data_IF_959658962459
#
_entry.id   IF_959658962459
#
_cell.length_a   1.000
_cell.length_b   1.000
_cell.length_c   1.000
_cell.angle_alpha   90.00
_cell.angle_beta   90.00
_cell.angle_gamma   90.00
#
_symmetry.space_group_name_H-M   'P 1'
#
loop_
_entity.id
_entity.type
_entity.pdbx_description
1 polymer ?
#
# COMPACT_ATOMS: atom_id res chain seq x y z
N UNK A 1 -2.16 4.99 15.26
CA UNK A 1 -2.31 4.05 13.88
C UNK A 1 -3.55 4.01 12.89
N UNK A 2 -3.63 4.42 11.95
CA UNK A 2 -4.55 4.54 11.62
C UNK A 2 -5.45 2.45 10.96
N UNK A 3 -6.39 2.75 10.84
CA UNK A 3 -7.21 1.28 10.83
C UNK A 3 -6.77 0.17 9.57
N UNK A 4 -6.44 -0.49 9.03
CA UNK A 4 -5.72 -1.38 7.93
C UNK A 4 -7.16 -1.30 6.95
N UNK A 5 -6.83 -0.67 5.62
CA UNK A 5 -7.82 -0.44 5.09
C UNK A 5 -7.55 -1.10 3.87
N UNK A 6 -6.67 -2.13 3.37
CA UNK A 6 -6.64 -3.03 2.29
C UNK A 6 -5.31 -3.80 2.56
N UNK A 7 -5.11 -4.68 1.78
CA UNK A 7 -3.73 -5.93 1.68
C UNK A 7 -3.57 -5.54 0.40
N UNK A 8 -1.71 -5.15 -0.03
CA UNK A 8 -1.75 -5.11 -1.67
C UNK A 8 -0.71 -6.49 -1.88
N UNK A 9 -0.69 -7.24 -2.82
CA UNK A 9 0.19 -7.87 -3.49
C UNK A 9 1.88 -7.14 -3.62
N UNK A 10 2.91 -7.40 -3.94
CA UNK A 10 4.13 -6.89 -3.84
C UNK A 10 4.89 -7.57 -4.82
N UNK A 11 5.04 -7.19 -5.81
CA UNK A 11 5.99 -7.47 -7.09
C UNK A 11 7.62 -7.65 -6.88
N UNK A 12 8.08 -8.97 -7.07
CA UNK A 12 9.40 -8.97 -6.19
C UNK A 12 10.05 -8.24 -5.20
N UNK A 13 9.36 -8.05 -4.08
CA UNK A 13 9.31 -7.80 -2.79
C UNK A 13 9.59 -9.36 -1.94
N UNK A 14 10.95 -8.82 -0.59
CA UNK A 14 11.03 -9.57 0.05
C UNK A 14 10.00 -9.90 0.91
N UNK A 15 9.12 -9.15 0.91
CA UNK A 15 7.60 -9.78 1.44
C UNK A 15 6.47 -9.60 0.40
N UNK A 16 5.49 -10.94 0.01
CA UNK A 16 4.58 -10.66 -0.93
C UNK A 16 3.48 -9.32 -1.14
N UNK A 17 3.32 -9.04 0.24
CA UNK A 17 2.13 -8.87 0.50
C UNK A 17 2.41 -6.96 1.55
N UNK A 18 1.80 -6.08 0.96
CA UNK A 18 2.36 -5.17 2.12
C UNK A 18 0.68 -4.31 2.97
N UNK A 19 0.19 -4.10 4.17
CA UNK A 19 -0.90 -3.73 4.65
C UNK A 19 -0.83 -1.90 4.08
N UNK A 20 -1.92 -1.45 3.86
CA UNK A 20 -1.78 -0.25 3.53
C UNK A 20 -3.23 0.27 4.41
N UNK A 21 -3.05 1.30 4.53
CA UNK A 21 -3.96 2.03 5.76
C UNK A 21 -4.22 3.90 5.28
N UNK A 22 -5.16 4.62 6.36
CA UNK A 22 -5.25 5.69 5.62
C UNK A 22 -3.59 6.81 6.36
N UNK A 23 -3.46 7.76 6.21
CA UNK A 23 -2.39 8.85 6.02
C UNK A 23 -2.95 9.59 7.36
N UNK A 24 -4.25 9.54 7.44
CA UNK A 24 -5.19 10.45 8.86
C UNK A 24 -6.12 9.80 9.18
N UNK A 25 -6.94 10.42 10.18
CA UNK A 25 -8.31 10.38 10.27
C UNK A 25 -9.47 11.42 9.38
N UNK A 26 -10.37 10.77 9.20
CA UNK A 26 -11.42 11.54 9.11
C UNK A 26 -12.14 11.93 9.69
N UNK A 27 -12.96 13.32 9.49
CA UNK A 27 -13.64 14.02 10.73
C UNK A 27 -15.22 14.12 10.13
N UNK A 28 -16.17 14.09 10.12
CA UNK A 28 -17.54 14.55 9.79
C UNK A 28 -18.17 15.36 10.89
N UNK A 29 -18.92 16.39 10.83
CA UNK A 29 -19.51 17.27 11.50
C UNK A 29 -20.94 16.33 11.78
N UNK A 30 -21.40 15.96 12.76
CA UNK A 30 -23.10 15.47 13.32
C UNK A 30 -23.81 15.99 13.70
N UNK A 31 -25.30 15.92 13.58
CA UNK A 31 -25.62 16.36 14.32
C UNK A 31 -26.22 15.87 16.07
N UNK A 32 -26.27 16.01 16.81
CA UNK A 32 -26.90 15.82 17.94
C UNK A 32 -28.43 14.73 17.71
N UNK A 33 -28.14 13.16 17.79
CA UNK A 33 -29.41 12.34 17.04
C UNK A 33 -29.51 11.70 15.48
N UNK A 34 -28.27 12.77 14.77
CA UNK A 34 -28.00 11.93 13.46
C UNK A 34 -27.74 10.73 13.26
N UNK A 35 -28.39 9.79 12.62
CA UNK A 35 -27.37 8.59 12.21
C UNK A 35 -26.81 8.66 11.06
N UNK A 36 -25.77 7.98 10.92
CA UNK A 36 -24.81 8.35 9.87
C UNK A 36 -24.63 6.93 9.10
N UNK A 37 -24.90 7.30 7.68
CA UNK A 37 -24.68 5.44 6.75
C UNK A 37 -23.08 6.75 6.14
N UNK A 38 -21.94 5.67 6.00
CA UNK A 38 -21.07 5.87 4.82
C UNK A 38 -20.65 4.85 4.08
N UNK A 39 -20.06 5.00 3.11
CA UNK A 39 -19.22 3.90 2.63
C UNK A 39 -18.12 4.35 2.32
N UNK A 40 -17.22 3.32 1.67
CA UNK A 40 -15.95 3.60 1.39
C UNK A 40 -15.58 3.02 0.45
N UNK A 41 -15.09 3.56 -1.03
CA UNK A 41 -14.04 3.04 -1.66
C UNK A 41 -12.78 3.15 -2.09
N UNK A 42 -12.14 2.16 -2.18
CA UNK A 42 -10.56 2.09 -2.13
C UNK A 42 -10.08 1.97 -3.75
N UNK A 43 -9.28 2.97 -3.54
CA UNK A 43 -8.71 3.09 -5.21
C UNK A 43 -7.23 2.74 -5.11
N UNK A 44 -6.93 1.49 -5.70
CA UNK A 44 -5.23 1.13 -4.98
C UNK A 44 -4.84 0.90 -6.31
N UNK A 45 -3.94 0.52 -6.78
CA UNK A 45 -3.16 -0.19 -8.07
C UNK A 45 -3.62 -1.83 -7.26
N UNK A 46 -4.00 -2.99 -8.56
CA UNK A 46 -4.04 -4.18 -7.93
C UNK A 46 -2.38 -4.77 -7.64
N UNK A 47 -1.45 -4.43 -7.61
CA UNK A 47 -0.39 -4.94 -7.06
C UNK A 47 0.87 -3.53 -7.19
N UNK A 48 1.37 -3.52 -6.06
CA UNK A 48 2.81 -2.60 -5.82
C UNK A 48 4.03 -3.47 -6.64
N UNK A 49 4.78 -2.19 -6.89
CA UNK A 49 6.37 -2.77 -7.08
C UNK A 49 7.51 -2.36 -6.19
N UNK A 50 8.18 -3.28 -5.59
CA UNK A 50 9.31 -2.92 -4.65
C UNK A 50 10.44 -1.99 -5.21
N UNK A 51 11.29 -1.30 -4.54
CA UNK A 51 10.85 -1.27 -3.15
C UNK A 51 9.60 -0.67 -2.91
N UNK A 52 9.14 -0.44 -2.05
CA UNK A 52 8.03 0.18 -1.09
C UNK A 52 8.51 0.74 0.23
N UNK A 53 8.45 1.86 0.64
CA UNK A 53 8.23 2.69 1.64
C UNK A 53 7.29 2.76 2.73
N UNK A 54 7.73 2.44 3.73
CA UNK A 54 6.96 2.63 5.05
C UNK A 54 6.49 4.34 4.84
N UNK A 55 5.10 4.63 5.07
CA UNK A 55 4.28 6.02 4.35
C UNK A 55 4.44 6.13 3.13
N UNK A 56 4.44 5.30 2.61
CA UNK A 56 4.77 5.53 1.00
C UNK A 56 3.70 5.82 0.26
N UNK A 57 2.75 7.00 -0.63
CA UNK A 57 1.44 6.92 -0.85
C UNK A 57 1.69 5.64 -1.94
N UNK A 58 -0.07 5.00 -1.35
CA UNK A 58 -0.26 3.97 -2.25
C UNK A 58 -1.43 4.07 -3.28
N UNK A 59 -2.41 5.39 -3.08
CA UNK A 59 -3.83 5.41 -3.75
C UNK A 59 -4.65 6.29 -2.58
N UNK A 60 -6.19 6.32 -2.76
CA UNK A 60 -6.77 6.64 -2.34
C UNK A 60 -7.91 6.11 -1.79
N UNK A 61 -8.72 6.96 -0.91
CA UNK A 61 -9.95 6.09 0.02
C UNK A 61 -10.99 7.07 -0.44
N UNK A 62 -12.11 7.17 -1.21
CA UNK A 62 -13.19 8.01 -1.44
C UNK A 62 -14.49 7.69 -0.43
N UNK A 63 -14.84 8.40 0.29
CA UNK A 63 -15.70 8.13 1.92
C UNK A 63 -16.34 9.00 1.05
N UNK A 64 -17.74 8.24 1.36
CA UNK A 64 -19.19 8.87 0.84
C UNK A 64 -20.17 8.75 1.87
N UNK A 65 -20.58 10.45 2.79
CA UNK A 65 -21.21 9.61 3.83
C UNK A 65 -23.01 10.49 3.07
N UNK A 66 -23.60 9.97 3.91
CA UNK A 66 -25.05 10.66 3.47
C UNK A 66 -25.52 11.83 3.24
N UNK A 67 -26.62 12.14 2.60
CA UNK A 67 -26.36 13.88 2.07
C UNK A 67 -25.47 13.87 1.04
N UNK A 68 -24.59 13.15 0.19
CA UNK A 68 -24.31 13.69 -0.96
C UNK A 68 -22.71 14.03 -0.52
N UNK A 69 -21.99 13.94 0.51
CA UNK A 69 -20.94 14.70 1.21
C UNK A 69 -19.65 13.49 0.62
N UNK A 70 -18.55 14.14 0.04
CA UNK A 70 -17.35 12.94 -0.40
C UNK A 70 -16.20 13.61 0.23
N UNK A 71 -15.24 12.66 0.61
CA UNK A 71 -13.63 12.80 1.34
C UNK A 71 -12.65 11.71 0.41
N UNK A 72 -11.62 12.22 -0.38
CA UNK A 72 -10.87 11.50 -0.47
C UNK A 72 -9.87 11.48 0.75
N UNK A 73 -9.05 10.59 0.98
CA UNK A 73 -8.06 10.27 1.52
C UNK A 73 -7.05 9.44 0.94
N UNK A 74 -5.92 10.14 1.59
CA UNK A 74 -4.78 9.52 0.62
C UNK A 74 -4.08 8.03 1.35
N UNK A 75 -3.89 7.18 1.14
CA UNK A 75 -3.66 5.67 1.32
C UNK A 75 -2.02 5.78 1.41
N UNK A 76 -1.49 5.06 2.38
CA UNK A 76 -0.51 4.50 2.62
C UNK A 76 -0.23 3.42 3.69
N UNK A 77 1.35 2.75 2.61
CA UNK A 77 1.70 1.36 2.80
C UNK A 77 2.54 1.53 4.68
N UNK A 78 1.83 0.37 5.28
CA UNK A 78 1.99 0.76 6.65
C UNK A 78 3.21 -0.13 7.08
N UNK A 79 4.15 -0.41 6.25
CA UNK A 79 5.71 -1.11 6.26
C UNK A 79 6.47 -1.19 5.33
N UNK A 80 7.28 -1.26 5.20
CA UNK A 80 8.16 -0.98 4.40
C UNK A 80 8.84 -2.42 3.42
N UNK A 81 8.58 -2.65 2.26
CA UNK A 81 9.74 -4.04 1.15
C UNK A 81 10.43 -3.31 0.41
N UNK A 82 11.15 -4.01 0.94
CA UNK A 82 12.66 -3.82 0.03
C UNK A 82 12.56 -5.06 -1.27
N UNK A 83 13.11 -4.78 -2.10
CA UNK A 83 13.54 -6.00 -3.39
C UNK A 83 13.91 -7.02 -2.67
N UNK A 84 13.71 -8.23 -3.81
CA UNK A 84 14.46 -9.56 -3.19
C UNK A 84 15.56 -9.05 -3.67
N UNK A 85 16.89 -9.38 -3.09
CA UNK A 85 17.77 -9.64 -3.25
C UNK A 85 17.92 -11.43 -3.36
N UNK A 86 18.20 -11.28 -4.73
CA UNK A 86 19.18 -13.18 -4.42
C UNK A 86 18.45 -14.19 -5.88
N UNK A 87 18.19 -13.44 -6.90
CA UNK A 87 17.84 -14.29 -7.93
C UNK A 87 19.40 -13.40 -9.22
N UNK A 88 19.14 -12.29 -9.37
CA UNK A 88 20.07 -11.97 -10.46
C UNK A 88 21.33 -11.43 -9.86
N UNK A 89 21.39 -11.48 -9.19
CA UNK A 89 22.98 -11.58 -7.87
C UNK A 89 23.41 -12.87 -8.27
N UNK A 90 22.64 -13.62 -7.35
CA UNK A 90 23.02 -15.21 -7.52
C UNK A 90 23.18 -16.40 -8.70
N UNK A 91 22.72 -15.65 -9.57
CA UNK A 91 22.87 -16.01 -11.50
C UNK A 91 24.21 -15.48 -11.50
N UNK A 92 24.42 -14.36 -11.70
CA UNK A 92 25.34 -13.36 -12.43
C UNK A 92 27.12 -13.78 -11.33
N UNK A 93 26.44 -14.17 -10.11
CA UNK A 93 27.59 -14.88 -9.56
C UNK A 93 28.53 -16.16 -9.93
N UNK A 94 26.91 -16.90 -10.52
CA UNK A 94 27.42 -18.27 -10.70
C UNK A 94 28.37 -17.96 -12.42
N UNK A 95 27.19 -16.96 -13.35
CA UNK A 95 28.05 -16.53 -14.73
C UNK A 95 29.44 -16.56 -14.41
N UNK A 96 29.98 -15.22 -13.14
CA UNK A 96 31.10 -14.93 -13.08
C UNK A 96 32.17 -15.79 -12.97
N UNK A 97 31.47 -16.83 -12.12
CA UNK A 97 32.38 -17.99 -11.62
C UNK A 97 33.39 -18.82 -13.10
N UNK A 98 32.61 -18.79 -13.76
CA UNK A 98 33.27 -19.57 -15.23
C UNK A 98 34.08 -19.15 -16.20
N UNK A 99 34.02 -17.51 -16.28
CA UNK A 99 35.21 -16.57 -16.59
C UNK A 99 36.21 -16.31 -16.66
N UNK A 100 36.53 -16.78 -15.29
CA UNK A 100 37.80 -16.50 -13.97
C UNK A 100 38.80 -17.78 -14.62
N UNK A 101 38.34 -19.02 -15.12
CA UNK A 101 39.02 -19.99 -15.34
C UNK A 101 39.61 -20.71 -16.44
N UNK A 102 39.83 -19.45 -17.81
CA UNK A 102 40.65 -19.42 -18.69
C UNK A 102 42.04 -18.75 -18.70
#
# INVERSE_FOLDING_TARGET
QGKGMAVLPVDQGEAQRVAVASAGPVRYPVFPGETLSFTTQVQVPAKLSAPVRSGQPVGTALVRVDGGWTAEIELVAVSAVEKKAGIATRLFELVRGWWHDQ
#
